data_IF_469872765404
#
_entry.id   IF_469872765404
#
_cell.length_a   1.000
_cell.length_b   1.000
_cell.length_c   1.000
_cell.angle_alpha   90.00
_cell.angle_beta   90.00
_cell.angle_gamma   90.00
#
_symmetry.space_group_name_H-M   'P 1'
#
loop_
_entity.id
_entity.type
_entity.pdbx_description
1 polymer ?
#
# COMPACT_ATOMS: atom_id res chain seq x y z
N UNK A 1 -2.12 29.96 13.63
CA UNK A 1 -2.07 28.95 14.67
C UNK A 1 -2.17 27.41 14.58
N UNK A 2 -3.99 27.56 13.78
CA UNK A 2 -4.67 26.44 13.47
C UNK A 2 -4.20 25.45 12.33
N UNK A 3 -3.73 26.29 11.59
CA UNK A 3 -2.81 25.81 9.97
C UNK A 3 -1.72 24.93 10.63
N UNK A 4 -1.08 25.15 11.31
CA UNK A 4 0.04 24.66 11.86
C UNK A 4 -0.02 23.00 12.36
N UNK A 5 -1.04 23.74 13.52
CA UNK A 5 -1.25 22.51 14.02
C UNK A 5 -1.89 20.84 13.02
N UNK A 6 -3.18 21.69 11.90
CA UNK A 6 -3.56 20.88 11.17
C UNK A 6 -2.48 20.16 10.54
N UNK A 7 -0.93 20.84 9.73
CA UNK A 7 0.04 20.45 9.24
C UNK A 7 0.63 19.36 9.81
N UNK A 8 1.07 19.69 11.13
CA UNK A 8 1.48 18.36 11.66
C UNK A 8 0.99 17.37 12.02
N UNK A 9 -0.59 17.16 12.22
CA UNK A 9 -1.68 16.08 12.34
C UNK A 9 -1.18 15.04 11.02
N UNK A 10 -1.30 16.27 9.89
CA UNK A 10 -1.80 15.39 8.52
C UNK A 10 -0.13 14.79 8.52
N UNK A 11 1.18 15.51 8.54
CA UNK A 11 2.13 14.95 8.55
C UNK A 11 1.96 13.28 9.20
N UNK A 12 1.61 13.81 10.66
CA UNK A 12 1.62 12.47 11.64
C UNK A 12 0.76 11.28 10.71
N UNK A 13 -0.47 11.73 10.26
CA UNK A 13 -1.37 10.09 9.75
C UNK A 13 -0.82 9.77 8.29
N UNK A 14 0.34 10.67 7.62
CA UNK A 14 1.26 10.51 6.68
C UNK A 14 2.37 9.22 6.58
N UNK A 15 2.80 9.72 8.40
CA UNK A 15 3.69 8.41 8.55
C UNK A 15 2.99 7.60 9.03
N UNK A 16 1.75 7.51 9.81
CA UNK A 16 0.93 6.08 9.28
C UNK A 16 0.80 5.39 8.21
N UNK A 17 0.62 5.88 7.40
CA UNK A 17 0.51 5.62 5.89
C UNK A 17 2.05 5.02 5.07
N UNK A 18 2.89 5.59 5.56
CA UNK A 18 4.12 4.70 5.47
C UNK A 18 4.50 3.34 6.30
N UNK A 19 4.02 3.68 7.52
CA UNK A 19 4.12 2.85 8.51
C UNK A 19 2.93 1.51 7.85
N UNK A 20 1.96 2.15 7.06
CA UNK A 20 0.78 1.07 6.69
C UNK A 20 1.16 0.34 5.34
N UNK A 21 2.08 0.79 4.43
CA UNK A 21 2.53 0.21 3.49
C UNK A 21 3.74 -1.11 3.87
N UNK A 22 4.03 -1.01 5.13
CA UNK A 22 5.10 -2.31 5.58
C UNK A 22 3.71 -3.37 5.90
N UNK A 23 2.68 -2.33 6.52
CA UNK A 23 1.64 -3.40 7.25
C UNK A 23 0.82 -4.04 6.10
N UNK A 24 0.23 -4.95 6.12
CA UNK A 24 -0.91 -6.27 4.98
C UNK A 24 -2.06 -5.56 5.69
N UNK A 25 -2.83 -4.66 4.85
CA UNK A 25 -4.30 -4.36 4.85
C UNK A 25 -4.19 -2.95 5.29
N UNK A 26 -3.38 -2.43 5.35
CA UNK A 26 -3.58 -0.91 5.37
C UNK A 26 -2.74 -0.26 3.72
N UNK A 27 -3.81 0.39 3.18
CA UNK A 27 -3.50 1.12 1.86
C UNK A 27 -3.10 2.55 2.45
N UNK A 28 -1.33 2.18 2.37
CA UNK A 28 -0.69 3.09 3.04
C UNK A 28 -0.74 4.54 2.13
N UNK A 29 -0.40 4.24 0.78
CA UNK A 29 -0.22 5.65 -0.26
C UNK A 29 -1.73 6.02 -0.42
N UNK A 30 -2.39 5.19 0.20
CA UNK A 30 -4.09 5.86 -0.19
C UNK A 30 -4.93 6.90 0.95
N UNK A 31 -3.79 6.38 1.93
CA UNK A 31 -4.04 7.09 3.49
C UNK A 31 -3.25 8.67 2.88
N UNK A 32 -1.43 8.36 2.42
CA UNK A 32 -1.07 9.45 2.00
C UNK A 32 -1.63 10.47 1.28
N UNK A 33 -2.28 10.37 0.18
CA UNK A 33 -3.05 10.90 -0.28
C UNK A 33 -4.26 11.93 -0.09
N UNK A 34 -5.09 10.91 0.53
CA UNK A 34 -6.66 11.46 1.57
C UNK A 34 -5.60 12.47 2.40
N UNK A 35 -4.84 12.31 3.18
CA UNK A 35 -4.03 13.43 3.84
C UNK A 35 -3.39 14.82 3.16
N UNK A 36 -3.02 14.44 1.99
CA UNK A 36 -2.61 15.89 1.06
C UNK A 36 -3.77 15.99 0.53
N UNK A 37 -4.82 15.43 0.36
CA UNK A 37 -6.34 16.05 -0.27
C UNK A 37 -6.45 17.18 1.04
N UNK A 38 -6.89 16.77 2.06
CA UNK A 38 -7.20 17.50 3.01
C UNK A 38 -6.51 18.61 3.63
N UNK A 39 -5.28 18.40 3.05
CA UNK A 39 -4.49 19.93 3.10
C UNK A 39 -4.48 20.75 1.93
N UNK A 40 -4.83 20.41 0.98
CA UNK A 40 -4.81 20.66 -0.54
C UNK A 40 -6.61 21.35 -0.10
N UNK A 41 -7.46 21.28 0.30
CA UNK A 41 -8.78 21.73 0.70
C UNK A 41 -8.88 22.70 1.51
N UNK A 42 -7.94 22.73 2.65
CA UNK A 42 -7.53 24.06 3.73
C UNK A 42 -7.14 25.36 3.38
N UNK A 43 -5.98 25.02 1.75
CA UNK A 43 -4.91 25.42 1.44
C UNK A 43 -5.88 26.47 -0.33
N UNK A 44 -6.75 25.62 -0.51
CA UNK A 44 -7.64 25.96 -1.36
C UNK A 44 -6.64 25.73 -2.87
N UNK A 45 -5.79 24.44 -2.62
CA UNK A 45 -4.87 24.03 -3.54
C UNK A 45 -3.36 24.78 -3.86
N UNK A 46 -3.38 25.85 -3.09
CA UNK A 46 -2.08 26.80 -3.21
C UNK A 46 -0.72 25.78 -3.34
N UNK A 47 0.33 25.99 -4.46
CA UNK A 47 1.55 24.93 -4.27
C UNK A 47 1.15 23.75 -4.32
N UNK A 48 0.29 22.96 -4.56
CA UNK A 48 -0.31 21.28 -4.16
C UNK A 48 -0.05 20.70 -5.30
N UNK A 49 0.30 21.46 -6.70
CA UNK A 49 -0.10 20.76 -7.87
C UNK A 49 0.83 19.69 -8.54
N UNK A 50 2.48 20.10 -7.81
CA UNK A 50 3.65 18.98 -8.08
C UNK A 50 3.46 17.62 -6.97
N UNK A 51 3.18 18.25 -5.63
CA UNK A 51 2.89 16.96 -4.55
C UNK A 51 1.18 16.04 -5.18
N UNK A 52 0.50 16.18 -5.69
CA UNK A 52 -0.59 15.72 -5.50
C UNK A 52 -0.38 15.08 -7.03
N UNK A 53 0.32 15.31 -8.05
CA UNK A 53 0.94 14.88 -9.23
C UNK A 53 1.56 13.79 -8.46
N UNK A 54 2.66 14.10 -8.34
CA UNK A 54 3.76 12.77 -7.43
C UNK A 54 3.20 11.97 -6.61
N UNK A 55 1.95 12.25 -6.04
CA UNK A 55 1.23 11.27 -4.85
C UNK A 55 0.48 10.35 -5.61
N UNK A 56 -0.43 11.25 -7.00
CA UNK A 56 -1.18 10.13 -8.04
C UNK A 56 -0.14 9.42 -8.58
N UNK A 57 1.13 9.86 -9.35
CA UNK A 57 1.99 8.81 -9.68
C UNK A 57 2.42 7.45 -9.00
N UNK A 58 2.86 8.16 -7.82
CA UNK A 58 3.58 7.32 -6.60
C UNK A 58 1.99 5.78 -6.70
N UNK A 59 0.93 6.25 -6.36
CA UNK A 59 0.12 5.65 -5.99
C UNK A 59 -0.48 4.63 -6.84
N UNK A 60 0.21 4.98 -8.24
CA UNK A 60 -0.29 3.95 -9.75
C UNK A 60 1.01 3.24 -9.58
N UNK A 61 2.03 3.74 -9.20
CA UNK A 61 3.45 2.78 -8.95
C UNK A 61 3.28 1.74 -8.05
N UNK A 62 2.91 2.41 -6.92
CA UNK A 62 2.15 1.36 -5.84
C UNK A 62 1.49 0.05 -5.97
N UNK A 63 0.61 0.34 -6.87
CA UNK A 63 -0.26 -0.77 -7.19
C UNK A 63 0.14 -1.83 -8.35
N UNK A 64 1.21 -0.86 -9.55
CA UNK A 64 2.01 -1.91 -10.22
C UNK A 64 3.05 -2.93 -9.32
N UNK A 65 3.81 -2.02 -8.58
CA UNK A 65 4.67 -3.07 -7.37
C UNK A 65 3.92 -4.08 -6.60
N UNK A 66 2.99 -3.97 -5.96
CA UNK A 66 2.15 -4.53 -5.88
C UNK A 66 1.98 -5.96 -6.48
N UNK A 67 1.13 -5.71 -7.80
CA UNK A 67 1.08 -6.83 -8.83
C UNK A 67 2.68 -7.68 -9.11
N UNK A 68 3.03 -6.71 -9.40
CA UNK A 68 4.48 -7.51 -10.15
C UNK A 68 5.60 -8.31 -8.56
N UNK A 69 5.61 -7.81 -7.55
CA UNK A 69 6.34 -8.37 -6.47
C UNK A 69 5.47 -9.42 -6.10
N UNK A 70 4.38 -9.67 -6.06
CA UNK A 70 3.88 -11.20 -5.37
C UNK A 70 3.78 -12.05 -7.35
N UNK A 71 4.23 -11.55 -8.12
CA UNK A 71 3.68 -12.38 -9.58
C UNK A 71 5.34 -12.71 -9.41
N UNK A 72 6.41 -12.03 -9.45
CA UNK A 72 7.58 -12.22 -9.63
C UNK A 72 8.50 -13.21 -8.09
N UNK A 73 7.68 -13.18 -7.05
CA UNK A 73 8.16 -14.10 -6.02
C UNK A 73 7.69 -15.13 -6.74
N UNK A 74 6.29 -15.48 -7.24
CA UNK A 74 5.65 -16.60 -7.53
C UNK A 74 6.67 -17.46 -8.70
N UNK A 75 6.98 -16.29 -9.46
CA UNK A 75 7.81 -16.72 -10.53
C UNK A 75 9.21 -17.54 -10.13
N UNK A 76 9.80 -17.03 -9.41
CA UNK A 76 11.39 -17.16 -9.66
C UNK A 76 11.38 -18.63 -8.78
N UNK A 77 10.12 -19.62 -8.21
CA UNK A 77 10.48 -20.49 -7.94
C UNK A 77 9.65 -21.52 -8.85
N UNK A 78 9.13 -20.98 -9.88
CA UNK A 78 8.47 -22.15 -10.80
C UNK A 78 6.74 -22.03 -11.48
N UNK A 79 6.09 -21.07 -10.78
CA UNK A 79 5.01 -21.19 -10.56
C UNK A 79 4.29 -20.82 -12.05
N UNK A 80 3.30 -21.80 -12.09
CA UNK A 80 2.19 -21.62 -13.12
C UNK A 80 1.54 -20.17 -13.08
N UNK A 81 0.83 -20.19 -14.80
CA UNK A 81 -0.16 -19.23 -14.53
C UNK A 81 -1.11 -19.36 -13.85
N UNK A 82 -1.60 -20.75 -13.50
CA UNK A 82 -2.71 -21.18 -12.88
C UNK A 82 -2.74 -20.68 -11.05
N UNK A 83 -1.40 -20.36 -10.97
CA UNK A 83 -1.20 -20.41 -9.09
C UNK A 83 -1.64 -18.57 -9.65
N UNK A 84 -1.74 -17.98 -10.71
CA UNK A 84 -1.82 -16.45 -10.75
C UNK A 84 -3.62 -15.98 -10.99
N UNK A 85 -4.04 -17.15 -11.74
CA UNK A 85 -5.19 -17.36 -11.71
C UNK A 85 -5.98 -17.97 -10.66
N UNK A 86 -5.66 -18.54 -9.55
CA UNK A 86 -6.10 -19.34 -8.18
C UNK A 86 -5.74 -18.08 -7.37
N UNK A 87 -4.69 -17.26 -7.36
CA UNK A 87 -4.31 -16.09 -6.34
C UNK A 87 -5.90 -15.41 -6.86
N UNK A 88 -6.03 -14.72 -7.80
CA UNK A 88 -6.92 -13.76 -7.91
C UNK A 88 -8.75 -14.29 -7.56
N UNK A 89 -8.83 -15.47 -7.66
CA UNK A 89 -10.31 -16.03 -7.59
C UNK A 89 -9.95 -16.51 -6.11
N UNK A 90 -8.73 -16.39 -5.62
CA UNK A 90 -8.94 -16.55 -3.80
C UNK A 90 -9.22 -15.49 -3.41
N UNK A 91 -8.32 -14.64 -3.79
CA UNK A 91 -9.28 -12.75 -3.13
C UNK A 91 -10.24 -12.77 -3.40
N UNK A 92 -10.86 -12.63 -4.78
CA UNK A 92 -12.59 -12.73 -4.18
C UNK A 92 -13.24 -14.01 -3.76
N UNK A 93 -13.06 -14.84 -3.49
CA UNK A 93 -13.80 -15.69 -2.66
C UNK A 93 -13.72 -15.41 -1.16
N UNK A 94 -12.31 -14.76 -0.95
CA UNK A 94 -11.85 -14.54 0.48
C UNK A 94 -12.72 -12.92 0.69
N UNK A 95 -12.83 -11.47 -0.30
CA UNK A 95 -13.40 -10.56 -0.15
C UNK A 95 -14.75 -10.82 -0.16
N UNK A 96 -15.57 -11.94 -0.38
CA UNK A 96 -16.96 -12.16 -0.96
C UNK A 96 -17.61 -13.08 0.45
N UNK A 97 -16.60 -13.41 1.19
CA UNK A 97 -16.81 -14.48 2.41
C UNK A 97 -17.04 -15.79 2.35
N UNK A 98 -16.69 -16.08 0.62
CA UNK A 98 -17.21 -17.50 0.17
C UNK A 98 -15.85 -18.61 0.72
N UNK A 99 -15.45 -18.08 1.46
CA UNK A 99 -14.45 -18.79 1.72
C UNK A 99 -15.29 -19.65 3.17
N UNK A 100 -15.37 -21.27 3.02
CA UNK A 100 -16.15 -21.99 3.96
C UNK A 100 -15.14 -22.43 5.48
N UNK A 101 -13.89 -21.64 5.40
CA UNK A 101 -13.33 -22.37 6.60
C UNK A 101 -12.90 -21.10 7.70
N UNK A 102 -13.54 -20.27 7.63
CA UNK A 102 -13.11 -18.95 8.52
C UNK A 102 -14.25 -18.69 9.52
N UNK A 103 -14.70 -19.62 10.45
CA UNK A 103 -15.50 -19.44 11.89
C UNK A 103 -15.33 -17.83 12.52
N UNK A 104 -14.22 -17.58 12.01
CA UNK A 104 -13.81 -16.33 13.04
C UNK A 104 -13.13 -15.25 12.36
N UNK A 105 -13.35 -13.94 11.65
CA UNK A 105 -12.44 -13.11 11.03
C UNK A 105 -13.05 -12.27 9.51
N UNK A 106 -14.31 -12.59 9.01
CA UNK A 106 -14.76 -11.78 8.13
C UNK A 106 -14.11 -12.12 6.67
N UNK A 107 -14.43 -10.68 5.66
CA UNK A 107 -13.60 -10.39 4.20
C UNK A 107 -12.23 -10.01 4.67
N UNK A 108 -12.05 -9.34 6.15
CA UNK A 108 -10.20 -8.99 6.14
C UNK A 108 -9.50 -10.10 5.95
N UNK A 109 -9.51 -11.44 6.87
CA UNK A 109 -8.73 -12.43 6.89
C UNK A 109 -8.66 -13.04 5.54
N UNK A 110 -9.70 -13.06 4.85
CA UNK A 110 -10.00 -13.45 3.30
C UNK A 110 -9.11 -12.96 2.49
N UNK A 111 -8.95 -11.82 2.67
CA UNK A 111 -8.14 -10.68 1.78
C UNK A 111 -6.66 -11.18 1.79
N UNK A 112 -6.36 -12.07 2.75
CA UNK A 112 -4.56 -12.39 2.94
C UNK A 112 -4.38 -13.95 2.71
N UNK A 113 -5.45 -14.53 3.62
CA UNK A 113 -5.31 -15.92 3.20
C UNK A 113 -5.53 -16.63 2.10
N UNK A 114 -6.76 -15.75 1.12
CA UNK A 114 -7.70 -16.20 0.31
C UNK A 114 -6.61 -16.40 -1.17
N UNK A 115 -5.45 -15.07 -1.60
CA UNK A 115 -5.05 -15.13 -2.45
C UNK A 115 -3.82 -15.97 -2.59
N UNK A 116 -3.50 -16.55 -0.92
CA UNK A 116 -2.28 -17.34 -1.20
C UNK A 116 -2.97 -18.86 -1.54
N UNK A 117 -3.87 -19.45 -0.64
CA UNK A 117 -4.48 -20.41 -1.03
C UNK A 117 -4.91 -20.02 -1.93
N UNK A 118 -5.50 -19.86 -2.96
CA UNK A 118 -6.45 -20.05 -4.70
C UNK A 118 -5.14 -19.88 -4.70
N UNK A 119 -3.93 -19.35 -5.12
CA UNK A 119 -2.65 -19.54 -5.43
C UNK A 119 -2.04 -21.05 -4.95
N UNK A 120 -2.05 -21.64 -4.06
CA UNK A 120 -1.61 -23.09 -4.14
C UNK A 120 -2.65 -24.34 -4.64
N UNK A 121 -4.07 -23.68 -4.48
CA UNK A 121 -5.12 -24.41 -5.26
C UNK A 121 -4.65 -24.51 -7.01
N UNK A 122 -4.65 -23.53 -7.13
CA UNK A 122 -4.40 -23.50 -8.28
C UNK A 122 -3.14 -23.97 -9.42
N UNK A 123 -1.94 -23.76 -8.79
CA UNK A 123 -0.89 -25.06 -8.69
C UNK A 123 -0.92 -25.66 -8.37
N UNK A 124 -1.77 -26.57 -7.23
CA UNK A 124 -1.73 -27.89 -7.40
C UNK A 124 -2.43 -28.73 -8.28
N UNK A 125 -3.82 -27.64 -8.64
CA UNK A 125 -4.38 -28.21 -9.67
C UNK A 125 -3.44 -28.35 -11.18
N UNK A 126 -2.66 -27.84 -11.55
CA UNK A 126 -1.90 -27.61 -12.67
C UNK A 126 -1.35 -28.67 -13.12
N UNK A 127 -0.21 -29.01 -11.50
CA UNK A 127 0.60 -29.79 -11.41
C UNK A 127 0.50 -31.11 -11.12
N UNK A 128 -0.39 -31.76 -11.50
CA UNK A 128 -1.81 -33.23 -11.92
C UNK A 128 -1.00 -33.91 -12.34
N UNK A 129 0.18 -33.46 -12.94
CA UNK A 129 1.03 -34.67 -13.30
C UNK A 129 2.53 -35.32 -12.47
N UNK A 130 2.68 -34.82 -11.57
CA UNK A 130 3.43 -34.71 -10.85
C UNK A 130 2.85 -35.14 -9.19
N UNK A 131 3.90 -36.72 -8.40
CA UNK A 131 3.32 -37.35 -7.76
C UNK A 131 2.87 -36.34 -6.71
N UNK A 132 2.06 -37.07 -5.63
CA UNK A 132 1.38 -36.63 -4.51
C UNK A 132 2.72 -35.62 -3.73
N UNK A 133 3.47 -35.87 -3.37
CA UNK A 133 4.91 -35.28 -2.16
C UNK A 133 5.03 -34.14 -3.15
N UNK A 134 5.87 -34.10 -4.56
CA UNK A 134 6.81 -33.45 -5.42
C UNK A 134 5.58 -32.40 -5.35
N UNK A 135 4.29 -32.85 -5.49
CA UNK A 135 3.35 -31.53 -6.04
C UNK A 135 3.08 -30.71 -4.86
N UNK A 136 2.69 -31.10 -3.54
CA UNK A 136 2.30 -30.54 -3.15
C UNK A 136 3.68 -29.24 -2.37
N UNK A 137 4.56 -29.79 -2.83
CA UNK A 137 6.16 -29.20 -2.30
C UNK A 137 6.04 -27.96 -3.04
N UNK A 138 5.99 -28.25 -4.21
CA UNK A 138 5.75 -27.21 -5.33
C UNK A 138 4.82 -26.07 -5.30
N UNK A 139 3.89 -26.67 -4.72
CA UNK A 139 2.38 -25.87 -4.42
C UNK A 139 2.66 -24.92 -3.06
N UNK A 140 3.19 -25.44 -2.10
CA UNK A 140 3.66 -24.63 -1.02
C UNK A 140 4.72 -23.38 -1.26
N UNK A 141 6.05 -24.17 -2.06
CA UNK A 141 6.81 -23.41 -2.43
C UNK A 141 6.51 -22.21 -3.55
N UNK A 142 5.62 -22.36 -4.30
CA UNK A 142 4.86 -21.42 -4.75
C UNK A 142 4.12 -20.06 -3.82
N UNK A 143 3.57 -20.30 -2.95
CA UNK A 143 2.92 -19.71 -1.89
C UNK A 143 4.16 -18.61 -0.94
N UNK A 144 4.85 -19.60 -0.33
CA UNK A 144 6.47 -18.94 -0.25
C UNK A 144 7.20 -18.10 -1.04
N UNK A 145 7.17 -18.21 -1.91
CA UNK A 145 7.74 -17.04 -3.50
C UNK A 145 6.80 -16.08 -3.38
N UNK A 146 5.34 -16.25 -3.44
CA UNK A 146 4.21 -15.26 -3.01
C UNK A 146 4.52 -13.85 -2.26
N UNK A 147 4.87 -14.78 -0.86
CA UNK A 147 4.97 -14.34 0.35
C UNK A 147 5.87 -13.20 0.49
N UNK A 148 7.19 -14.42 0.24
CA UNK A 148 8.50 -13.16 0.19
C UNK A 148 8.47 -11.76 -0.70
N UNK A 149 7.65 -12.19 -2.28
CA UNK A 149 7.56 -11.73 -2.77
C UNK A 149 6.73 -10.20 -2.79
N UNK A 150 5.72 -10.13 -2.34
CA UNK A 150 4.78 -9.37 -1.63
C UNK A 150 5.80 -8.47 -0.58
N UNK A 151 6.26 -9.00 0.58
CA UNK A 151 6.93 -8.28 1.73
C UNK A 151 8.13 -7.69 1.17
N UNK A 152 8.79 -8.03 0.18
CA UNK A 152 9.78 -7.59 -0.90
C UNK A 152 9.12 -5.95 -1.38
N UNK A 153 8.01 -6.17 -2.17
CA UNK A 153 7.02 -4.92 -2.32
C UNK A 153 6.38 -4.10 -1.89
N UNK A 154 6.23 -4.43 -0.60
CA UNK A 154 5.86 -3.64 0.97
C UNK A 154 7.04 -2.37 0.84
N UNK A 155 8.23 -3.21 0.99
CA UNK A 155 9.50 -2.13 1.68
C UNK A 155 9.72 -1.26 -0.20
N UNK A 156 9.35 -1.76 -1.03
CA UNK A 156 9.80 -0.60 -2.02
C UNK A 156 8.81 0.30 -2.10
N UNK A 157 7.12 0.00 -1.78
CA UNK A 157 6.04 0.89 -1.90
C UNK A 157 6.23 1.57 -0.72
N UNK A 158 6.92 1.25 0.45
CA UNK A 158 7.50 2.27 1.82
C UNK A 158 8.31 3.43 1.36
N UNK A 159 9.18 2.74 0.21
CA UNK A 159 10.38 3.75 -0.33
C UNK A 159 9.40 4.77 -1.00
N UNK A 160 8.45 4.76 -2.00
CA UNK A 160 7.89 5.25 -2.83
C UNK A 160 6.98 6.23 -1.96
N UNK A 161 6.32 5.88 -0.55
CA UNK A 161 5.38 6.44 0.15
C UNK A 161 5.78 7.82 0.60
N UNK A 162 7.64 7.54 1.12
CA UNK A 162 8.31 7.96 1.64
C UNK A 162 8.72 9.50 0.98
N UNK A 163 9.15 8.95 -0.96
CA UNK A 163 9.13 10.08 -1.74
C UNK A 163 8.47 11.17 -1.78
N UNK A 164 7.06 10.54 -1.75
CA UNK A 164 5.55 11.56 -1.53
C UNK A 164 5.16 12.47 -0.55
N UNK A 165 5.66 12.16 0.67
CA UNK A 165 6.06 13.06 1.36
C UNK A 165 6.46 13.96 1.86
N UNK A 166 8.09 13.33 0.83
CA UNK A 166 9.08 14.44 0.88
C UNK A 166 8.84 15.49 0.44
N UNK A 167 8.10 15.22 -0.99
CA UNK A 167 8.04 16.22 -2.10
C UNK A 167 6.58 16.90 -1.79
N UNK A 168 6.02 16.41 -0.78
CA UNK A 168 4.63 17.12 -0.18
C UNK A 168 5.29 18.01 1.19
N UNK A 169 6.13 17.88 1.91
CA UNK A 169 6.66 19.05 2.83
C UNK A 169 7.91 19.75 1.96
N UNK A 170 8.59 19.42 1.26
CA UNK A 170 9.51 20.48 0.35
C UNK A 170 8.78 21.07 -0.35
N UNK A 171 7.09 21.31 -0.86
CA UNK A 171 6.31 22.04 -2.03
C UNK A 171 5.67 23.22 -1.10
N UNK A 172 5.05 22.46 0.21
CA UNK A 172 4.02 22.85 1.01
C UNK A 172 4.60 23.98 2.30
N UNK A 173 5.59 23.46 2.22
CA UNK A 173 6.36 24.74 3.49
C UNK A 173 6.92 25.43 3.81
N UNK A 174 7.20 26.05 2.53
CA UNK A 174 7.37 27.43 1.97
C UNK A 174 6.26 28.27 2.63
N UNK A 175 5.16 27.70 1.76
CA UNK A 175 3.77 28.18 1.90
C UNK A 175 3.19 28.54 3.47
N UNK A 176 4.01 27.42 4.73
CA UNK A 176 3.37 27.53 6.05
C UNK A 176 4.31 28.76 6.63
N UNK A 177 5.98 28.78 6.74
CA UNK A 177 6.64 29.18 6.79
C UNK A 177 6.44 30.81 6.96
N UNK A 178 5.91 31.14 5.31
CA UNK A 178 5.05 32.76 5.20
C UNK A 178 4.32 33.20 6.08
N UNK A 179 3.14 32.47 6.30
CA UNK A 179 2.24 32.39 7.20
C UNK A 179 2.60 32.52 9.10
N UNK A 180 3.72 31.86 9.40
CA UNK A 180 4.38 32.19 10.60
C UNK A 180 5.08 32.79 10.65
N UNK A 181 6.00 33.39 9.85
CA UNK A 181 6.67 34.91 9.72
C UNK A 181 5.52 35.60 9.82
N UNK A 182 4.98 35.78 9.54
CA UNK A 182 3.71 37.31 9.32
C UNK A 182 2.93 37.37 10.26
N UNK A 183 2.25 35.92 10.75
CA UNK A 183 1.74 35.93 12.81
C UNK A 183 2.65 36.23 13.61
N UNK A 184 4.22 36.00 13.55
CA UNK A 184 5.30 36.62 14.44
C UNK A 184 5.26 38.49 14.52
N UNK A 185 5.06 38.97 12.91
CA UNK A 185 5.26 40.05 12.55
C UNK A 185 4.72 40.89 13.32
N UNK A 186 2.84 40.43 13.36
CA UNK A 186 1.94 41.22 14.17
C UNK A 186 2.10 41.05 15.19
N UNK A 187 2.42 40.12 15.94
CA UNK A 187 2.75 40.02 17.88
C UNK A 187 3.61 41.00 17.83
N UNK A 188 4.76 40.93 17.30
CA UNK A 188 5.91 42.06 17.49
C UNK A 188 5.74 43.21 17.55
N UNK A 189 4.69 43.87 16.53
CA UNK A 189 4.41 45.25 16.34
C UNK A 189 3.22 45.89 17.32
N UNK A 190 2.61 44.45 18.25
CA UNK A 190 1.42 45.17 19.35
C UNK A 190 2.22 45.17 20.70
N UNK A 191 2.98 44.56 20.77
CA UNK A 191 4.41 44.92 22.27
C UNK A 191 4.86 45.63 22.00
#
# INVERSE_FOLDING_TARGET
MALVILYYFLIAIMIVGIIGELLPAIPGMSLILIAMLVWGFVTKFAGMGVALTVAFVILLLSLGVEFLASYLGAQKVGASNWSQIGLVVGLLAGIFGLLPALPIGGPIIGLFIGPVVGAFVGEYAYRRDLELTPRLQQSLKVCVGIVVGTVIGHVAKAMLATAAVIVFIVTTWPNLSSVISYQLSVISYQI
#
